data_IF_262437061008
#
_entry.id   IF_262437061008
#
_cell.length_a   1.000
_cell.length_b   1.000
_cell.length_c   1.000
_cell.angle_alpha   90.00
_cell.angle_beta   90.00
_cell.angle_gamma   90.00
#
_symmetry.space_group_name_H-M   'P 1'
#
loop_
_entity.id
_entity.type
_entity.pdbx_description
1 polymer ?
#
# COMPACT_ATOMS: atom_id res chain seq x y z
N UNK A 1 -18.69 4.80 69.63
CA UNK A 1 -17.89 5.90 69.85
C UNK A 1 -16.93 5.97 69.61
N UNK A 2 -16.38 6.11 68.29
CA UNK A 2 -15.32 7.45 67.76
C UNK A 2 -13.94 7.53 68.72
N UNK A 3 -13.11 7.06 68.00
CA UNK A 3 -12.07 8.49 67.12
C UNK A 3 -11.61 7.81 66.05
N UNK A 4 -11.24 8.31 64.47
CA UNK A 4 -10.63 8.44 63.64
C UNK A 4 -9.03 8.66 63.93
N UNK A 5 -8.22 8.28 62.93
CA UNK A 5 -6.69 8.84 62.99
C UNK A 5 -6.99 8.18 61.27
N UNK A 6 -6.39 9.56 60.42
CA UNK A 6 -6.31 9.51 59.29
C UNK A 6 -5.04 9.59 58.90
N UNK A 7 -4.26 8.81 57.90
CA UNK A 7 -3.45 9.15 57.09
C UNK A 7 -3.36 9.60 55.66
N UNK A 8 -3.07 11.20 55.47
CA UNK A 8 -3.46 12.23 54.58
C UNK A 8 -1.52 12.00 53.77
N UNK A 9 -2.05 11.16 52.45
CA UNK A 9 -0.61 11.50 51.40
C UNK A 9 -0.82 12.76 50.73
N UNK A 10 0.11 13.35 51.12
CA UNK A 10 -0.13 14.82 50.62
C UNK A 10 0.63 14.40 49.13
N UNK A 11 0.02 14.53 47.83
CA UNK A 11 0.24 14.36 46.41
C UNK A 11 0.63 15.73 45.99
N UNK A 12 2.64 15.45 46.30
CA UNK A 12 3.27 16.66 45.42
C UNK A 12 3.01 16.80 43.85
N UNK A 13 2.74 17.54 43.71
CA UNK A 13 2.25 17.20 42.17
C UNK A 13 3.23 18.49 41.65
N UNK A 14 5.02 18.29 41.21
CA UNK A 14 5.47 18.79 40.77
C UNK A 14 5.16 18.55 39.43
N UNK A 15 5.22 19.95 38.98
CA UNK A 15 5.44 19.96 37.25
C UNK A 15 6.24 19.83 36.99
N UNK A 16 6.85 18.96 36.42
CA UNK A 16 8.29 18.23 35.53
C UNK A 16 7.98 20.04 34.16
N UNK A 17 9.35 20.08 34.20
CA UNK A 17 9.41 21.09 32.52
C UNK A 17 9.25 20.40 31.79
N UNK A 18 8.43 20.81 30.57
CA UNK A 18 7.95 20.37 29.78
C UNK A 18 8.97 19.90 28.50
N UNK A 19 10.24 20.39 28.54
CA UNK A 19 11.09 20.20 28.26
C UNK A 19 12.09 18.79 28.71
N UNK A 20 12.04 18.42 29.84
CA UNK A 20 12.81 17.39 30.55
C UNK A 20 12.21 15.72 29.47
N UNK A 21 10.65 15.78 29.52
CA UNK A 21 9.97 14.99 29.27
C UNK A 21 9.72 14.70 27.63
N UNK A 22 9.86 15.71 27.14
CA UNK A 22 10.23 15.65 25.56
C UNK A 22 12.11 15.11 25.27
N UNK A 23 12.56 15.17 25.94
CA UNK A 23 14.17 15.17 25.66
C UNK A 23 14.08 13.66 25.79
N UNK A 24 13.53 12.87 27.10
CA UNK A 24 13.70 11.74 27.25
C UNK A 24 12.77 10.54 26.15
N UNK A 25 11.60 11.42 25.99
CA UNK A 25 10.97 10.98 24.89
C UNK A 25 11.91 10.81 23.57
N UNK A 26 12.35 11.60 23.41
CA UNK A 26 12.98 11.62 21.95
C UNK A 26 14.17 10.91 22.13
N UNK A 27 15.05 10.65 22.92
CA UNK A 27 15.90 9.90 23.50
C UNK A 27 15.53 8.33 23.05
N UNK A 28 14.81 8.21 23.88
CA UNK A 28 13.95 6.61 24.00
C UNK A 28 13.51 6.44 22.14
N UNK A 29 12.68 7.36 21.89
CA UNK A 29 12.51 6.89 20.29
C UNK A 29 13.47 6.81 19.22
N UNK A 30 14.45 7.68 19.51
CA UNK A 30 15.94 7.35 18.79
C UNK A 30 16.61 6.17 18.59
N UNK A 31 16.10 5.40 20.25
CA UNK A 31 17.01 4.08 20.61
C UNK A 31 15.79 2.98 20.28
N UNK A 32 14.76 3.25 19.85
CA UNK A 32 13.53 2.21 19.38
C UNK A 32 13.95 2.59 17.59
N UNK A 33 13.89 3.79 17.32
CA UNK A 33 13.98 3.54 15.57
C UNK A 33 15.06 4.55 15.05
N UNK A 34 16.13 3.87 15.49
CA UNK A 34 17.43 4.60 15.11
C UNK A 34 17.39 4.90 13.97
N UNK A 35 18.26 6.15 13.22
CA UNK A 35 18.11 7.34 12.01
C UNK A 35 19.88 7.04 11.61
N UNK A 36 20.24 6.16 11.13
CA UNK A 36 21.78 5.97 10.87
C UNK A 36 21.98 7.25 9.73
N UNK A 37 23.10 7.73 9.38
CA UNK A 37 23.28 8.86 8.22
C UNK A 37 23.16 8.25 7.04
N UNK A 38 23.56 7.20 6.82
CA UNK A 38 23.58 6.19 5.80
C UNK A 38 22.53 6.29 5.01
N UNK A 39 21.20 6.60 5.89
CA UNK A 39 20.03 6.52 5.24
C UNK A 39 18.86 8.33 5.11
N UNK A 40 19.51 9.04 5.28
CA UNK A 40 19.10 10.51 5.93
C UNK A 40 18.75 10.87 4.36
N UNK A 41 19.47 10.46 3.27
CA UNK A 41 19.14 11.25 2.18
C UNK A 41 17.65 10.48 1.52
N UNK A 42 17.70 8.99 1.71
CA UNK A 42 16.38 8.41 1.49
C UNK A 42 15.17 9.19 2.45
N UNK A 43 15.42 9.42 3.84
CA UNK A 43 14.28 9.59 4.55
C UNK A 43 13.70 11.10 4.52
N UNK A 44 14.86 12.32 4.07
CA UNK A 44 14.61 13.51 3.18
C UNK A 44 13.68 13.21 2.00
N UNK A 45 14.42 12.62 0.80
CA UNK A 45 13.71 12.29 -0.47
C UNK A 45 12.33 11.61 0.36
N UNK A 46 11.49 10.79 0.98
CA UNK A 46 10.49 10.35 0.84
C UNK A 46 9.62 11.34 1.85
N UNK A 47 10.34 11.98 3.11
CA UNK A 47 9.42 13.43 3.51
C UNK A 47 8.88 14.13 2.61
N UNK A 48 9.80 14.69 1.55
CA UNK A 48 8.88 15.78 0.73
C UNK A 48 8.39 15.02 -0.53
N UNK A 49 8.22 13.91 -0.68
CA UNK A 49 7.38 13.20 -1.34
C UNK A 49 5.85 13.11 -0.93
N UNK A 50 6.10 12.65 0.44
CA UNK A 50 4.67 13.13 1.58
C UNK A 50 4.34 14.28 1.57
N UNK A 51 4.97 15.11 1.74
CA UNK A 51 4.74 16.61 2.73
C UNK A 51 4.78 17.87 1.76
N UNK A 52 5.58 17.84 0.29
CA UNK A 52 5.90 18.81 -0.31
C UNK A 52 5.25 18.76 -1.82
N UNK A 53 5.51 17.43 -2.52
CA UNK A 53 5.32 17.53 -3.95
C UNK A 53 3.49 17.14 -4.50
N UNK A 54 3.20 17.12 -4.97
CA UNK A 54 1.32 16.87 -5.16
C UNK A 54 1.67 16.22 -5.92
N UNK A 55 0.24 14.85 -5.72
CA UNK A 55 -0.04 13.80 -6.75
C UNK A 55 0.16 14.17 -8.15
N UNK A 56 0.19 15.50 -8.41
CA UNK A 56 -0.04 16.10 -10.20
C UNK A 56 1.54 16.44 -10.59
N UNK A 57 2.38 16.09 -9.15
CA UNK A 57 4.55 16.33 -10.05
C UNK A 57 4.82 14.62 -9.90
N UNK A 58 6.08 14.62 -10.34
CA UNK A 58 6.40 13.39 -10.76
C UNK A 58 8.06 14.24 -10.70
N UNK A 59 8.71 13.41 -9.60
CA UNK A 59 10.24 13.99 -9.07
C UNK A 59 10.76 12.45 -9.92
N UNK A 60 11.88 13.14 -11.06
CA UNK A 60 12.85 12.38 -11.59
C UNK A 60 14.21 12.09 -10.97
N UNK A 61 14.81 11.23 -10.63
CA UNK A 61 15.89 11.12 -9.74
C UNK A 61 16.60 9.55 -9.49
N UNK A 62 17.39 9.92 -8.99
CA UNK A 62 18.53 8.21 -9.14
C UNK A 62 18.01 7.17 -8.02
N UNK A 63 17.58 5.71 -8.27
CA UNK A 63 17.42 5.25 -7.38
C UNK A 63 18.19 4.36 -6.18
N UNK A 64 19.25 5.01 -6.38
CA UNK A 64 20.61 4.86 -5.39
C UNK A 64 20.83 5.82 -4.39
N UNK A 65 20.96 6.91 -5.17
CA UNK A 65 21.72 8.44 -4.63
C UNK A 65 20.37 9.35 -4.08
N UNK A 66 19.27 9.44 -3.42
CA UNK A 66 17.84 9.27 -3.95
C UNK A 66 17.61 11.55 -3.54
N UNK A 67 19.20 11.96 -3.21
CA UNK A 67 19.18 12.86 -3.18
C UNK A 67 19.68 13.85 -4.36
N UNK A 68 20.18 12.96 -5.58
CA UNK A 68 19.89 13.37 -6.90
C UNK A 68 18.51 13.42 -7.58
N UNK A 69 17.80 14.18 -7.68
CA UNK A 69 17.10 14.63 -8.26
C UNK A 69 17.38 15.45 -9.56
N UNK A 70 17.07 15.03 -10.66
CA UNK A 70 17.35 15.52 -11.90
C UNK A 70 16.05 16.68 -12.39
N UNK A 71 15.10 16.16 -12.34
CA UNK A 71 14.06 16.93 -12.37
C UNK A 71 12.47 16.93 -11.76
N UNK A 72 11.59 17.97 -11.82
CA UNK A 72 10.30 17.93 -11.42
C UNK A 72 9.66 18.49 -12.46
N UNK A 73 8.44 17.08 -12.95
CA UNK A 73 7.92 17.82 -13.99
C UNK A 73 6.03 18.05 -13.42
N UNK A 74 5.73 19.14 -13.47
CA UNK A 74 4.35 19.51 -12.76
C UNK A 74 3.28 19.62 -13.76
N UNK A 75 2.34 18.82 -13.28
CA UNK A 75 1.13 18.90 -14.19
C UNK A 75 -0.35 19.60 -13.80
N UNK A 76 0.21 20.41 -12.93
CA UNK A 76 -1.10 21.57 -12.29
C UNK A 76 -1.56 22.71 -13.40
N UNK A 77 -0.47 23.13 -14.46
CA UNK A 77 -0.94 23.85 -15.31
C UNK A 77 -2.09 23.30 -16.15
N UNK A 78 -1.86 21.79 -16.79
CA UNK A 78 -2.71 21.37 -17.71
C UNK A 78 -4.33 21.35 -16.93
N UNK A 79 -4.29 21.01 -15.61
CA UNK A 79 -5.78 20.60 -15.04
C UNK A 79 -6.18 22.21 -14.64
N UNK A 80 -5.44 23.31 -14.23
CA UNK A 80 -5.54 24.67 -14.09
C UNK A 80 -6.30 25.15 -15.91
N UNK A 81 -6.04 24.37 -16.81
CA UNK A 81 -6.22 25.11 -18.13
C UNK A 81 -7.79 23.93 -18.78
N UNK A 82 -8.22 22.82 -18.26
CA UNK A 82 -9.52 22.19 -18.16
C UNK A 82 -9.09 20.83 -18.21
N UNK A 83 -7.92 20.03 -18.25
CA UNK A 83 -7.51 18.68 -18.87
C UNK A 83 -8.43 17.97 -17.80
N UNK A 84 -8.71 16.92 -18.25
CA UNK A 84 -9.44 16.05 -16.90
C UNK A 84 -7.88 15.06 -16.63
N UNK A 85 -8.68 14.47 -15.12
CA UNK A 85 -7.22 14.11 -14.74
C UNK A 85 -7.05 12.39 -14.91
N UNK A 86 -7.84 12.16 -15.78
CA UNK A 86 -8.10 10.97 -16.81
C UNK A 86 -6.62 11.21 -18.48
N UNK A 87 -6.73 12.32 -18.65
CA UNK A 87 -5.53 13.04 -19.79
C UNK A 87 -4.85 13.20 -18.99
N UNK A 88 -4.12 13.66 -17.95
CA UNK A 88 -3.24 14.41 -17.32
C UNK A 88 -2.52 13.21 -16.47
N UNK A 89 -3.39 12.60 -16.48
CA UNK A 89 -2.32 10.82 -15.71
C UNK A 89 -2.23 10.08 -17.20
N UNK A 90 -2.47 10.61 -18.18
CA UNK A 90 -2.23 9.79 -19.58
C UNK A 90 -1.18 10.56 -20.17
N UNK A 91 -0.60 11.86 -19.64
CA UNK A 91 0.20 12.82 -20.11
C UNK A 91 1.31 12.60 -19.28
N UNK A 92 0.87 12.31 -17.82
CA UNK A 92 1.85 12.10 -16.95
C UNK A 92 2.93 11.33 -17.30
N UNK A 93 2.21 10.06 -17.49
CA UNK A 93 3.08 8.84 -17.87
C UNK A 93 4.01 9.00 -19.21
N UNK A 94 3.58 9.60 -20.36
CA UNK A 94 4.66 9.93 -21.70
C UNK A 94 5.44 10.85 -20.96
N UNK A 95 5.32 12.07 -20.84
CA UNK A 95 5.99 12.94 -20.61
C UNK A 95 7.31 12.31 -19.27
N UNK A 96 6.81 11.61 -18.19
CA UNK A 96 7.98 11.05 -17.59
C UNK A 96 8.71 10.22 -18.47
N UNK A 97 8.31 9.22 -19.15
CA UNK A 97 8.63 8.19 -19.75
C UNK A 97 9.96 8.66 -21.05
N UNK A 98 9.54 10.16 -21.48
CA UNK A 98 10.07 11.18 -22.70
C UNK A 98 11.68 11.81 -21.98
N UNK A 99 11.25 12.52 -20.25
CA UNK A 99 12.09 13.04 -19.92
C UNK A 99 13.10 11.57 -19.12
N UNK A 100 13.02 11.15 -18.61
CA UNK A 100 13.99 9.96 -18.77
C UNK A 100 14.86 9.54 -19.19
N UNK A 101 14.13 9.41 -20.47
CA UNK A 101 15.17 8.68 -22.00
C UNK A 101 15.83 10.51 -22.06
N UNK A 102 15.66 11.41 -22.13
CA UNK A 102 16.47 12.38 -22.20
C UNK A 102 17.45 12.67 -21.14
N UNK A 103 17.36 12.63 -19.74
CA UNK A 103 18.14 12.43 -18.62
C UNK A 103 19.46 11.78 -19.27
N UNK A 104 19.01 10.25 -19.46
CA UNK A 104 19.55 8.99 -19.92
C UNK A 104 20.86 9.60 -20.69
N UNK A 105 20.22 10.26 -22.02
CA UNK A 105 21.41 10.55 -22.89
C UNK A 105 22.13 11.70 -22.18
N UNK A 106 21.35 12.58 -21.62
CA UNK A 106 22.69 13.38 -21.32
C UNK A 106 23.64 13.11 -20.32
N UNK A 107 23.14 12.03 -18.89
CA UNK A 107 24.11 10.94 -18.73
C UNK A 107 25.76 10.51 -19.44
N UNK A 108 25.09 9.64 -20.45
CA UNK A 108 25.32 9.25 -21.36
C UNK A 108 26.48 10.43 -21.76
N UNK A 109 26.16 11.37 -22.23
CA UNK A 109 26.43 12.26 -22.94
C UNK A 109 28.20 13.04 -21.83
N UNK A 110 27.83 12.75 -20.91
CA UNK A 110 28.46 13.33 -19.80
C UNK A 110 29.70 12.59 -19.70
N UNK A 111 29.34 11.24 -19.71
CA UNK A 111 30.38 10.13 -19.39
C UNK A 111 31.18 10.43 -20.67
N UNK A 112 31.04 10.14 -21.63
CA UNK A 112 31.82 10.53 -22.94
C UNK A 112 32.90 11.49 -23.04
N UNK A 113 32.32 12.52 -22.76
CA UNK A 113 33.22 13.78 -22.52
C UNK A 113 33.84 14.14 -21.57
N UNK A 114 34.23 13.01 -20.60
CA UNK A 114 35.13 12.76 -19.76
C UNK A 114 34.97 13.99 -18.00
N UNK A 115 35.89 13.78 -17.33
CA UNK A 115 35.64 14.30 -15.76
C UNK A 115 35.61 16.06 -16.03
N UNK A 116 36.36 16.70 -16.74
CA UNK A 116 36.14 17.82 -17.16
C UNK A 116 35.18 18.67 -18.87
N UNK A 117 34.57 18.77 -18.70
CA UNK A 117 34.27 18.52 -20.02
C UNK A 117 33.73 20.35 -20.23
N UNK A 118 34.25 20.73 -21.50
CA UNK A 118 34.15 22.25 -21.74
C UNK A 118 32.47 22.18 -22.61
N UNK A 119 31.90 23.28 -22.47
CA UNK A 119 31.21 23.75 -23.74
C UNK A 119 29.40 23.18 -23.08
N UNK A 120 29.54 22.51 -21.84
CA UNK A 120 28.32 22.27 -21.38
C UNK A 120 26.96 23.01 -21.52
N UNK A 121 25.43 22.48 -22.09
CA UNK A 121 24.59 23.28 -21.83
C UNK A 121 23.86 23.61 -20.59
N UNK A 122 22.93 24.54 -20.17
CA UNK A 122 22.78 25.06 -18.61
C UNK A 122 21.83 23.16 -17.99
N UNK A 123 21.17 22.54 -18.98
CA UNK A 123 20.75 21.34 -17.95
C UNK A 123 22.02 20.72 -17.89
N UNK A 124 23.01 20.26 -18.94
CA UNK A 124 24.17 19.23 -18.38
C UNK A 124 25.20 19.83 -17.66
N UNK A 125 25.11 21.05 -17.60
CA UNK A 125 26.18 21.84 -16.15
C UNK A 125 25.04 21.48 -15.08
N UNK A 126 23.57 21.59 -14.93
CA UNK A 126 22.91 21.36 -13.87
C UNK A 126 23.11 20.08 -13.45
N UNK A 127 23.30 18.62 -14.61
CA UNK A 127 23.36 17.50 -14.02
C UNK A 127 24.45 17.17 -13.59
N UNK A 128 25.56 17.79 -14.07
CA UNK A 128 27.22 17.05 -13.76
C UNK A 128 26.86 17.79 -12.60
N UNK A 129 26.90 19.52 -11.91
CA UNK A 129 26.78 19.50 -10.60
C UNK A 129 26.03 18.77 -9.74
N UNK A 130 24.94 17.96 -9.73
CA UNK A 130 24.52 17.00 -8.95
C UNK A 130 25.49 16.05 -8.57
N UNK A 131 26.86 15.75 -9.28
CA UNK A 131 27.23 14.67 -8.77
C UNK A 131 28.72 15.63 -8.38
N UNK A 132 28.65 16.53 -8.28
CA UNK A 132 30.08 17.31 -7.45
C UNK A 132 30.68 16.94 -6.66
N UNK A 133 30.09 15.85 -5.70
CA UNK A 133 30.68 14.93 -4.62
C UNK A 133 30.39 13.80 -4.88
N UNK A 134 30.70 13.18 -5.97
CA UNK A 134 30.58 11.72 -6.34
C UNK A 134 32.24 11.97 -7.99
N UNK A 135 33.40 11.22 -7.77
CA UNK A 135 34.31 11.74 -8.40
C UNK A 135 34.40 10.18 -8.95
N UNK A 136 33.68 9.69 -9.01
CA UNK A 136 34.03 7.70 -9.71
C UNK A 136 33.93 8.27 -11.21
N UNK A 137 35.15 7.80 -12.03
CA UNK A 137 35.33 7.71 -13.42
C UNK A 137 33.81 7.53 -13.94
N UNK A 138 33.55 5.96 -13.65
CA UNK A 138 31.91 5.80 -14.11
C UNK A 138 30.84 6.38 -14.09
N UNK A 139 30.68 7.23 -13.16
CA UNK A 139 29.65 7.89 -11.74
C UNK A 139 28.17 7.92 -12.89
N UNK A 140 28.78 8.67 -14.50
CA UNK A 140 27.69 8.57 -15.16
C UNK A 140 26.73 8.03 -15.79
N UNK A 141 27.30 7.19 -15.94
CA UNK A 141 27.12 5.96 -16.54
C UNK A 141 26.52 4.84 -15.77
N UNK A 142 27.25 5.06 -14.28
CA UNK A 142 26.25 4.22 -14.07
C UNK A 142 24.97 4.55 -13.57
N UNK A 143 24.73 6.51 -13.41
CA UNK A 143 24.00 6.76 -13.25
C UNK A 143 22.79 6.79 -14.36
N UNK A 144 22.96 6.63 -15.46
CA UNK A 144 22.46 6.24 -16.87
C UNK A 144 21.87 5.00 -16.71
N UNK A 145 21.87 3.90 -15.95
CA UNK A 145 21.86 2.62 -16.29
C UNK A 145 19.77 2.71 -15.98
N UNK A 146 19.06 1.93 -16.53
CA UNK A 146 17.58 2.28 -16.71
C UNK A 146 16.97 1.73 -15.79
N UNK A 147 17.49 1.10 -14.49
CA UNK A 147 17.09 0.88 -13.71
C UNK A 147 17.36 1.73 -12.67
N UNK A 148 18.05 2.71 -12.37
CA UNK A 148 18.69 3.80 -11.74
C UNK A 148 17.83 4.55 -11.79
N UNK A 149 17.40 5.40 -13.25
CA UNK A 149 16.51 6.41 -13.30
C UNK A 149 14.96 5.99 -13.25
N UNK A 150 14.20 6.81 -12.41
CA UNK A 150 12.95 6.83 -11.70
C UNK A 150 12.19 7.81 -11.90
N UNK A 151 10.93 7.75 -12.08
CA UNK A 151 9.90 8.24 -11.74
C UNK A 151 9.11 8.54 -10.54
N UNK A 152 9.13 9.47 -9.53
CA UNK A 152 8.40 9.32 -8.34
C UNK A 152 6.96 10.50 -8.32
N UNK A 153 6.14 9.36 -8.40
CA UNK A 153 4.80 10.72 -7.97
C UNK A 153 4.59 11.54 -6.64
N UNK A 154 4.74 11.94 -6.61
CA UNK A 154 4.32 13.18 -5.71
C UNK A 154 2.73 12.22 -4.66
N UNK A 155 2.80 12.24 -3.58
CA UNK A 155 1.84 11.93 -2.31
C UNK A 155 1.19 12.82 -1.26
N UNK A 156 1.44 14.54 -2.10
CA UNK A 156 1.27 15.28 -0.81
C UNK A 156 -0.36 15.04 -0.44
N UNK A 157 -1.60 15.31 -1.02
CA UNK A 157 -2.61 15.03 -1.19
C UNK A 157 -2.85 13.93 -0.58
N UNK A 158 -2.70 12.95 -0.49
CA UNK A 158 -3.20 11.66 -0.46
C UNK A 158 -2.22 11.45 1.07
N UNK A 159 -1.19 11.80 1.43
CA UNK A 159 -0.84 11.43 2.73
C UNK A 159 -1.46 12.71 3.52
N UNK A 160 -2.09 13.98 3.52
CA UNK A 160 -3.06 14.77 4.23
C UNK A 160 -4.17 14.16 4.58
N UNK A 161 -4.91 13.52 3.43
CA UNK A 161 -5.99 12.20 3.73
C UNK A 161 -5.72 11.51 4.71
N UNK A 162 -4.08 10.54 4.50
CA UNK A 162 -3.81 9.72 5.43
C UNK A 162 -3.98 9.99 6.79
N UNK A 163 -3.41 11.13 6.94
CA UNK A 163 -3.42 11.75 8.61
C UNK A 163 -4.98 11.96 8.91
N UNK A 164 -5.35 12.82 8.59
CA UNK A 164 -6.76 12.92 8.47
C UNK A 164 -7.71 12.02 9.22
N UNK A 165 -7.61 10.94 7.79
CA UNK A 165 -8.55 9.84 8.40
C UNK A 165 -8.03 8.56 9.50
N UNK A 166 -6.37 8.65 9.45
CA UNK A 166 -5.55 8.05 10.34
C UNK A 166 -6.17 8.45 11.88
N UNK A 167 -6.01 9.59 12.18
CA UNK A 167 -6.81 10.36 13.33
C UNK A 167 -7.47 9.50 14.06
N UNK A 168 -8.57 9.08 13.53
CA UNK A 168 -9.95 8.82 14.18
C UNK A 168 -9.53 6.90 14.48
N UNK A 169 -8.82 6.23 13.73
CA UNK A 169 -8.06 5.25 13.83
C UNK A 169 -7.02 4.59 15.18
N UNK A 170 -5.91 5.74 15.26
CA UNK A 170 -4.62 5.46 16.02
C UNK A 170 -4.41 5.56 17.25
N UNK A 171 -6.11 5.97 18.04
CA UNK A 171 -6.25 5.58 19.31
C UNK A 171 -5.99 4.23 19.89
N UNK A 172 -7.11 3.54 19.18
CA UNK A 172 -7.43 2.44 19.39
C UNK A 172 -6.20 1.25 19.17
N UNK A 173 -5.56 1.82 17.63
CA UNK A 173 -4.16 1.26 17.23
C UNK A 173 -3.01 1.15 17.93
N UNK A 174 -3.17 2.28 18.92
CA UNK A 174 -1.81 2.46 19.82
C UNK A 174 -2.23 1.71 20.87
N UNK A 175 -3.69 1.75 21.34
CA UNK A 175 -4.04 0.52 22.69
C UNK A 175 -3.51 -1.10 22.43
N UNK A 176 -3.94 -1.20 21.07
CA UNK A 176 -3.71 -2.75 20.62
C UNK A 176 -2.28 -3.12 20.44
N UNK A 177 -1.20 -2.12 20.19
CA UNK A 177 0.16 -2.08 20.21
C UNK A 177 0.91 -2.06 21.42
N UNK A 178 0.17 -1.16 22.45
CA UNK A 178 0.46 -1.17 23.91
C UNK A 178 0.35 -2.81 24.46
N UNK A 179 -0.82 -2.85 24.06
CA UNK A 179 -1.23 -4.55 25.29
C UNK A 179 -0.51 -5.47 24.69
N UNK A 180 0.09 -5.18 23.33
CA UNK A 180 1.40 -6.51 22.71
C UNK A 180 2.83 -6.31 22.90
N UNK A 181 2.49 -5.18 23.78
CA UNK A 181 4.04 -4.56 24.06
C UNK A 181 4.90 -4.21 22.66
N UNK A 182 4.80 -3.39 21.98
CA UNK A 182 4.81 -3.15 21.14
C UNK A 182 5.03 -1.20 20.88
N UNK A 183 6.30 -0.52 20.38
CA UNK A 183 5.72 0.49 20.32
C UNK A 183 4.88 1.47 19.30
N UNK A 184 4.08 2.12 19.65
CA UNK A 184 2.85 2.89 19.34
C UNK A 184 3.32 3.60 18.08
N UNK A 185 4.55 3.93 17.57
CA UNK A 185 4.62 4.05 16.39
C UNK A 185 4.74 3.58 15.06
N UNK A 186 4.61 2.28 15.32
CA UNK A 186 4.45 1.33 14.11
C UNK A 186 2.93 1.49 13.63
N UNK A 187 2.01 1.78 14.75
CA UNK A 187 0.88 2.03 13.85
C UNK A 187 0.64 3.03 12.76
N UNK A 188 1.92 3.99 12.09
CA UNK A 188 1.88 4.63 11.14
C UNK A 188 2.34 3.64 9.80
N UNK A 189 2.51 2.67 10.23
CA UNK A 189 2.84 2.13 8.76
C UNK A 189 2.02 2.58 7.97
N UNK A 190 0.74 2.15 7.61
CA UNK A 190 -0.32 2.37 7.02
C UNK A 190 -0.46 4.05 6.05
N UNK A 191 0.27 4.41 6.50
CA UNK A 191 0.66 5.41 5.85
C UNK A 191 1.49 5.17 4.73
N UNK A 192 2.77 4.40 4.67
CA UNK A 192 3.84 4.18 3.86
C UNK A 192 3.13 2.83 2.96
N UNK A 193 1.78 1.88 3.93
CA UNK A 193 1.89 1.16 2.92
C UNK A 193 0.36 1.64 1.78
N UNK A 194 -0.25 2.80 2.46
CA UNK A 194 -1.64 2.73 1.66
C UNK A 194 -2.21 4.11 1.72
N UNK A 195 -1.05 5.00 2.39
CA UNK A 195 -1.40 6.00 2.70
C UNK A 195 -2.89 6.26 3.58
N UNK A 196 -3.41 5.76 4.50
CA UNK A 196 -4.45 5.03 5.13
C UNK A 196 -5.65 4.72 4.56
N UNK A 197 -5.69 4.41 3.28
CA UNK A 197 -6.73 4.10 1.96
C UNK A 197 -7.84 3.32 2.48
N UNK A 198 -8.91 3.32 3.50
CA UNK A 198 -9.66 2.28 3.94
C UNK A 198 -10.41 1.17 3.15
N UNK A 199 -10.16 1.92 1.58
CA UNK A 199 -10.69 0.53 0.18
C UNK A 199 -9.37 0.69 -0.36
N UNK A 200 -8.05 0.05 -0.20
CA UNK A 200 -6.65 0.41 -0.55
C UNK A 200 -6.72 -1.35 -0.74
N UNK A 201 -7.12 -1.67 -2.43
CA UNK A 201 -6.95 -3.25 -2.91
C UNK A 201 -5.36 -3.11 -4.13
N UNK A 202 -4.48 -3.56 -4.08
CA UNK A 202 -3.41 -4.01 -5.04
C UNK A 202 -3.61 -4.90 -6.01
N UNK A 203 -3.57 -4.63 -6.75
CA UNK A 203 -3.37 -5.30 -8.09
C UNK A 203 -2.94 -6.39 -8.36
N UNK A 204 -1.86 -7.07 -6.92
CA UNK A 204 -1.34 -8.45 -7.06
C UNK A 204 -2.38 -8.87 -5.73
N UNK A 205 -3.26 -7.86 -4.95
CA UNK A 205 -4.57 -8.74 -4.28
C UNK A 205 -4.22 -8.24 -2.30
N UNK A 206 -3.28 -7.79 -2.20
CA UNK A 206 -2.82 -6.89 -1.09
C UNK A 206 -4.05 -6.12 -0.73
N UNK A 207 -4.65 -6.37 0.72
CA UNK A 207 -5.35 -5.36 1.01
C UNK A 207 -5.96 -4.55 2.67
N UNK A 208 -6.72 -3.42 2.40
CA UNK A 208 -6.67 -3.22 3.61
C UNK A 208 -5.51 -1.79 3.88
N UNK A 209 -5.84 -1.37 4.68
CA UNK A 209 -4.51 -0.31 5.16
C UNK A 209 -3.07 -0.59 5.81
N UNK A 210 -3.31 -2.20 5.71
CA UNK A 210 -2.26 -2.58 6.09
C UNK A 210 -1.20 -3.88 5.28
N UNK A 211 -2.07 -3.25 3.86
CA UNK A 211 -1.47 -4.19 2.86
C UNK A 211 -1.60 -5.49 3.19
N UNK A 212 -2.01 -6.17 3.92
CA UNK A 212 -2.10 -7.48 3.81
C UNK A 212 -2.04 -8.32 2.38
N UNK A 213 -1.10 -9.15 2.67
CA UNK A 213 -1.04 -10.22 1.20
C UNK A 213 -2.03 -11.74 1.59
N UNK A 214 -2.92 -12.19 0.32
CA UNK A 214 -3.86 -12.80 1.14
C UNK A 214 -3.17 -14.00 2.01
N UNK A 215 -1.54 -14.48 1.29
CA UNK A 215 -1.55 -15.93 2.31
C UNK A 215 -1.03 -15.15 3.96
N UNK A 216 -0.36 -14.27 4.04
CA UNK A 216 -0.26 -13.63 5.31
C UNK A 216 -1.30 -13.70 6.15
N UNK A 217 -1.90 -12.75 5.77
CA UNK A 217 -3.30 -12.27 6.41
C UNK A 217 -4.27 -13.32 6.81
N UNK A 218 -4.46 -14.50 6.16
CA UNK A 218 -4.92 -15.95 6.51
C UNK A 218 -4.02 -16.62 7.64
N UNK A 219 -2.69 -15.92 8.02
CA UNK A 219 -2.71 -16.70 9.44
C UNK A 219 -2.68 -15.87 10.26
N UNK A 220 -3.88 -15.40 10.63
CA UNK A 220 -4.10 -13.77 11.60
C UNK A 220 -5.40 -13.67 11.41
N UNK A 221 -6.33 -13.93 10.34
CA UNK A 221 -7.22 -13.16 9.78
C UNK A 221 -7.92 -13.95 9.20
N UNK A 222 -9.61 -14.01 9.50
CA UNK A 222 -10.13 -14.40 8.13
C UNK A 222 -9.98 -13.87 6.89
N UNK A 223 -9.71 -14.44 5.92
CA UNK A 223 -9.92 -14.30 4.38
C UNK A 223 -10.47 -15.48 3.58
N UNK A 224 -11.67 -14.97 3.04
CA UNK A 224 -12.62 -15.82 2.48
C UNK A 224 -13.29 -15.20 1.21
N UNK A 225 -14.39 -15.86 0.70
CA UNK A 225 -14.98 -15.23 -0.77
C UNK A 225 -16.54 -14.23 0.17
N UNK A 226 -16.58 -14.64 1.27
CA UNK A 226 -17.76 -13.68 1.85
C UNK A 226 -17.20 -12.70 2.95
N UNK A 227 -16.31 -12.99 3.49
CA UNK A 227 -15.40 -12.32 4.68
C UNK A 227 -13.68 -11.75 4.24
N UNK A 228 -13.79 -10.76 4.33
CA UNK A 228 -11.75 -10.35 4.30
C UNK A 228 -11.53 -9.39 5.22
N UNK A 229 -11.34 -10.28 6.30
CA UNK A 229 -11.20 -9.32 7.86
C UNK A 229 -10.06 -8.22 7.69
N UNK A 230 -8.99 -8.53 6.34
CA UNK A 230 -7.97 -7.40 6.25
C UNK A 230 -8.34 -6.17 6.15
N UNK A 231 -9.62 -6.23 5.05
CA UNK A 231 -10.11 -4.73 4.84
C UNK A 231 -11.04 -4.13 6.14
N UNK A 232 -10.56 -4.77 7.21
CA UNK A 232 -11.35 -3.86 8.59
C UNK A 232 -9.62 -3.18 9.12
N UNK A 233 -10.04 -1.94 9.24
CA UNK A 233 -8.57 -1.16 10.34
C UNK A 233 -8.55 -1.88 11.30
N UNK A 234 -9.09 -2.33 12.60
CA UNK A 234 -8.77 -2.83 13.54
C UNK A 234 -8.32 -4.46 13.68
N UNK A 235 -9.38 -5.00 12.76
CA UNK A 235 -8.86 -6.64 12.91
C UNK A 235 -7.82 -6.70 12.01
N UNK A 236 -7.18 -5.87 10.95
CA UNK A 236 -6.15 -5.73 10.55
C UNK A 236 -4.61 -5.38 11.20
N UNK A 237 -5.65 -4.33 12.48
CA UNK A 237 -3.91 -3.84 13.23
C UNK A 237 -3.70 -5.10 14.26
N UNK A 238 -4.40 -5.96 14.47
CA UNK A 238 -4.36 -7.00 15.80
C UNK A 238 -3.46 -7.59 14.91
N UNK A 239 -3.76 -8.27 13.90
CA UNK A 239 -2.70 -8.94 12.83
C UNK A 239 -1.56 -8.57 12.97
N UNK A 240 -1.92 -6.91 12.43
CA UNK A 240 -0.06 -6.65 12.15
C UNK A 240 0.88 -6.06 13.53
N UNK A 241 0.32 -6.11 14.42
CA UNK A 241 0.62 -6.01 15.77
C UNK A 241 1.69 -7.61 16.12
N UNK A 242 0.81 -9.04 16.06
CA UNK A 242 1.18 -9.99 16.22
C UNK A 242 2.23 -10.26 15.09
N UNK A 243 2.47 -9.47 13.72
CA UNK A 243 2.94 -9.92 12.76
C UNK A 243 4.58 -9.36 13.14
N UNK A 244 4.17 -8.27 13.25
CA UNK A 244 5.60 -7.29 13.63
C UNK A 244 6.22 -7.33 14.81
N UNK A 245 5.36 -8.39 15.87
CA UNK A 245 5.94 -9.20 16.93
C UNK A 245 6.63 -10.19 17.05
N UNK A 246 6.28 -10.83 15.46
CA UNK A 246 6.82 -11.80 15.21
C UNK A 246 8.76 -11.71 14.50
N UNK A 247 8.38 -10.72 13.77
CA UNK A 247 9.46 -10.18 12.54
C UNK A 247 10.57 -9.50 13.75
N UNK A 248 9.76 -8.72 14.84
CA UNK A 248 11.02 -8.51 15.93
C UNK A 248 11.56 -9.73 16.89
N UNK A 249 10.99 -10.44 17.12
CA UNK A 249 11.18 -11.91 17.70
C UNK A 249 12.62 -12.77 16.78
N UNK A 250 12.36 -12.16 14.99
CA UNK A 250 13.12 -12.77 14.44
C UNK A 250 14.22 -12.34 13.90
N UNK A 251 14.04 -10.66 14.05
CA UNK A 251 15.37 -10.37 13.29
C UNK A 251 15.90 -9.45 14.28
N UNK A 252 15.42 -9.15 15.97
CA UNK A 252 15.81 -8.11 16.26
C UNK A 252 15.05 -6.67 16.72
N UNK A 253 16.40 -5.68 15.79
CA UNK A 253 16.37 -4.29 15.35
C UNK A 253 15.07 -4.50 14.49
N UNK A 254 14.15 -3.22 15.21
CA UNK A 254 12.74 -2.50 14.28
C UNK A 254 13.33 -2.19 13.29
N UNK A 255 14.28 -1.84 12.42
CA UNK A 255 14.56 -1.24 11.46
C UNK A 255 14.39 -2.71 10.33
N UNK A 256 14.68 -3.73 10.66
CA UNK A 256 15.09 -4.81 10.21
C UNK A 256 13.64 -5.65 9.92
N UNK A 257 12.91 -5.45 11.20
CA UNK A 257 11.69 -5.86 11.84
C UNK A 257 10.57 -5.08 10.39
N UNK A 258 10.47 -3.64 10.30
CA UNK A 258 9.68 -3.28 9.50
C UNK A 258 10.32 -3.63 7.93
N UNK A 259 11.45 -3.69 7.53
CA UNK A 259 11.71 -3.53 6.24
C UNK A 259 11.22 -5.24 5.78
N UNK A 260 11.74 -6.23 6.68
CA UNK A 260 10.78 -7.61 6.58
C UNK A 260 9.10 -8.03 6.36
N UNK A 261 8.91 -6.52 6.81
CA UNK A 261 7.46 -6.78 6.98
C UNK A 261 6.72 -6.73 5.06
N UNK A 262 7.54 -5.90 4.23
CA UNK A 262 7.78 -5.48 3.06
C UNK A 262 8.20 -6.36 2.18
N UNK A 263 9.32 -6.53 2.74
CA UNK A 263 10.37 -7.62 1.83
C UNK A 263 9.81 -8.80 2.09
N UNK A 264 9.38 -9.50 3.35
CA UNK A 264 9.62 -10.77 3.46
C UNK A 264 10.68 -11.10 4.61
N UNK A 265 10.07 -11.86 5.56
CA UNK A 265 10.83 -12.31 6.65
C UNK A 265 12.46 -13.34 6.11
N UNK A 266 12.38 -13.95 5.57
CA UNK A 266 13.59 -14.87 5.03
C UNK A 266 14.32 -14.06 4.06
N UNK A 267 13.43 -13.29 3.43
CA UNK A 267 14.32 -12.30 2.49
C UNK A 267 15.52 -11.59 3.21
N UNK A 268 15.13 -10.97 4.36
CA UNK A 268 15.71 -10.10 5.13
C UNK A 268 16.70 -10.58 5.79
N UNK A 269 16.62 -12.12 6.33
CA UNK A 269 17.61 -12.60 7.28
C UNK A 269 18.47 -13.51 6.45
N UNK A 270 18.67 -13.78 5.49
CA UNK A 270 19.03 -14.21 4.70
C UNK A 270 20.51 -12.55 4.18
N UNK A 271 19.50 -11.36 4.21
CA UNK A 271 20.58 -10.55 3.75
C UNK A 271 21.04 -10.42 4.88
N UNK A 272 20.93 -10.33 6.06
CA UNK A 272 21.68 -10.00 7.40
C UNK A 272 22.74 -11.16 7.63
N UNK A 273 21.91 -12.20 7.54
CA UNK A 273 23.42 -13.90 7.59
C UNK A 273 24.63 -13.43 6.17
N UNK A 274 24.29 -13.21 5.12
CA UNK A 274 25.28 -12.86 4.29
C UNK A 274 26.23 -12.08 4.49
N UNK A 275 25.05 -10.37 4.86
CA UNK A 275 26.76 -9.63 5.10
C UNK A 275 27.27 -9.74 6.66
N UNK A 276 26.70 -10.70 7.21
CA UNK A 276 27.33 -10.68 8.80
C UNK A 276 26.34 -9.81 9.81
N UNK A 277 25.51 -8.63 9.78
CA UNK A 277 25.05 -7.51 9.86
C UNK A 277 23.64 -7.01 10.41
N UNK A 278 23.42 -6.62 11.34
CA UNK A 278 21.97 -5.99 11.44
C UNK A 278 21.62 -4.52 11.35
N UNK A 279 22.93 -4.09 10.73
CA UNK A 279 22.65 -2.50 10.42
C UNK A 279 21.81 -2.41 9.04
N UNK A 280 20.62 -1.90 9.17
CA UNK A 280 19.66 -1.68 8.22
C UNK A 280 20.41 -0.77 6.98
N UNK A 281 21.29 0.15 7.14
CA UNK A 281 21.96 1.43 6.64
C UNK A 281 22.99 0.64 5.41
N UNK A 282 23.79 -0.72 6.44
CA UNK A 282 24.72 -1.39 5.61
C UNK A 282 24.08 -2.29 4.54
N UNK A 283 22.72 -2.89 5.20
CA UNK A 283 21.69 -3.88 4.32
C UNK A 283 21.45 -3.26 3.16
N UNK A 284 21.16 -2.12 2.69
CA UNK A 284 20.32 -1.38 2.07
C UNK A 284 21.77 -0.87 0.99
N UNK A 285 23.21 -0.61 1.42
CA UNK A 285 24.01 -0.48 0.37
C UNK A 285 24.56 -1.11 0.19
N UNK A 286 24.95 -2.50 0.82
CA UNK A 286 25.25 -3.51 0.27
C UNK A 286 25.07 -4.78 -0.21
N UNK A 287 23.75 -4.87 0.18
CA UNK A 287 23.18 -6.05 0.07
C UNK A 287 22.36 -6.59 -1.28
N UNK A 288 22.80 -7.06 -2.54
CA UNK A 288 22.38 -6.99 -4.10
C UNK A 288 21.24 -8.12 -4.83
N UNK A 289 20.67 -8.52 -3.77
CA UNK A 289 19.73 -9.24 -4.10
C UNK A 289 18.61 -9.28 -4.85
N UNK A 290 18.28 -9.65 -5.69
CA UNK A 290 17.50 -9.86 -6.84
C UNK A 290 15.73 -9.32 -6.29
N UNK A 291 15.46 -9.68 -5.03
CA UNK A 291 14.00 -9.75 -4.76
C UNK A 291 14.58 -8.04 -3.96
N UNK A 292 15.59 -7.74 -3.59
CA UNK A 292 15.65 -6.39 -2.47
C UNK A 292 15.95 -5.15 -3.54
N UNK A 293 14.51 -5.16 -4.24
CA UNK A 293 14.70 -3.85 -5.03
C UNK A 293 14.27 -2.61 -4.32
N UNK A 294 13.96 -1.65 -5.05
CA UNK A 294 14.09 -0.13 -4.88
C UNK A 294 12.70 0.05 -3.71
N UNK A 295 11.88 -0.92 -3.47
CA UNK A 295 10.78 -0.28 -2.59
C UNK A 295 11.24 -1.24 -1.18
N UNK A 296 11.70 -2.26 -0.96
CA UNK A 296 12.32 -2.67 0.29
C UNK A 296 13.81 -2.25 0.17
N UNK A 297 14.15 -1.50 -0.01
CA UNK A 297 15.55 -0.90 0.17
C UNK A 297 15.25 0.86 0.84
N UNK A 298 13.83 1.67 0.76
CA UNK A 298 13.82 2.32 0.85
C UNK A 298 12.69 2.51 2.13
N UNK A 299 11.88 1.00 2.69
CA UNK A 299 10.81 0.91 3.47
C UNK A 299 11.43 1.21 4.87
N UNK A 300 12.33 0.84 5.17
CA UNK A 300 12.57 1.92 6.34
C UNK A 300 12.83 3.27 6.77
N UNK A 301 13.59 3.99 5.70
CA UNK A 301 13.38 5.47 5.50
C UNK A 301 12.04 5.54 5.37
N UNK A 302 11.32 5.43 4.43
CA UNK A 302 9.70 6.04 4.14
C UNK A 302 8.89 6.08 5.46
N UNK A 303 9.35 4.61 6.24
CA UNK A 303 8.43 4.73 7.47
C UNK A 303 8.79 5.84 8.64
N UNK A 304 10.03 5.94 8.86
CA UNK A 304 10.93 7.29 9.68
C UNK A 304 10.27 8.77 8.86
N UNK A 305 10.23 9.08 7.50
CA UNK A 305 10.06 9.82 7.25
C UNK A 305 8.42 9.98 7.06
N UNK A 306 7.70 9.12 7.44
CA UNK A 306 6.03 9.02 7.82
C UNK A 306 5.92 9.30 9.24
N UNK A 307 6.88 9.00 10.40
CA UNK A 307 6.85 9.80 11.49
C UNK A 307 6.95 10.94 11.42
N UNK A 308 8.11 11.64 10.80
CA UNK A 308 8.33 13.05 10.55
C UNK A 308 7.52 14.15 10.11
N UNK A 309 6.84 13.67 8.76
CA UNK A 309 5.44 14.24 8.51
C UNK A 309 4.18 13.92 9.07
N UNK A 310 4.01 13.00 9.72
CA UNK A 310 3.09 13.16 10.79
C UNK A 310 3.04 13.71 11.86
N UNK A 311 3.75 13.69 12.61
CA UNK A 311 4.68 14.79 13.88
C UNK A 311 4.20 16.16 14.16
N UNK A 312 4.50 16.55 12.45
CA UNK A 312 4.68 18.09 12.31
C UNK A 312 3.21 17.98 10.96
N UNK A 313 2.24 17.65 11.15
CA UNK A 313 1.12 17.56 9.88
C UNK A 313 1.18 19.13 9.60
N UNK A 314 0.90 19.79 11.00
CA UNK A 314 0.16 21.26 11.00
C UNK A 314 1.21 21.95 10.13
N UNK A 315 2.77 21.68 10.40
CA UNK A 315 3.75 22.83 9.57
C UNK A 315 3.32 22.43 7.80
N UNK A 316 3.09 21.31 7.53
CA UNK A 316 2.81 20.88 5.96
C UNK A 316 1.53 21.17 5.52
N UNK A 317 0.19 20.90 5.99
CA UNK A 317 -0.80 20.92 5.74
C UNK A 317 -1.87 21.74 6.25
N UNK A 318 -1.69 22.54 7.24
CA UNK A 318 -2.26 23.26 8.02
C UNK A 318 -3.33 22.55 8.86
N UNK A 319 -4.69 23.09 9.38
CA UNK A 319 -5.53 22.28 9.69
C UNK A 319 -6.47 21.41 8.81
N UNK A 320 -6.59 20.49 9.48
CA UNK A 320 -7.28 19.03 9.18
C UNK A 320 -8.44 18.84 10.10
N UNK A 321 -9.56 19.00 8.85
CA UNK A 321 -10.63 18.17 9.91
C UNK A 321 -11.01 16.74 10.09
N UNK A 322 -11.16 16.16 11.62
CA UNK A 322 -11.09 15.20 12.07
C UNK A 322 -12.74 14.64 12.58
N UNK A 323 -12.90 13.49 11.47
CA UNK A 323 -14.54 13.02 11.95
C UNK A 323 -13.97 11.86 13.14
N UNK A 324 -14.64 11.81 14.27
CA UNK A 324 -14.86 11.09 15.12
C UNK A 324 -15.74 9.37 14.42
N UNK A 325 -15.30 8.50 14.77
CA UNK A 325 -15.65 7.69 14.32
C UNK A 325 -16.79 6.85 14.99
N UNK A 326 -17.85 6.65 14.10
CA UNK A 326 -19.45 6.04 15.13
C UNK A 326 -18.91 4.87 16.18
N UNK A 327 -20.09 5.56 17.05
CA UNK A 327 -20.01 4.48 18.05
C UNK A 327 -20.13 3.22 17.94
N UNK A 328 -19.61 2.33 18.33
CA UNK A 328 -20.64 1.19 17.75
C UNK A 328 -19.99 -0.24 18.71
N UNK A 329 -21.28 -1.09 18.77
CA UNK A 329 -20.66 -2.28 19.71
C UNK A 329 -20.74 -3.46 18.37
N UNK A 330 -19.95 -4.34 18.75
CA UNK A 330 -19.30 -5.57 18.48
C UNK A 330 -20.56 -6.61 18.51
N UNK A 331 -20.57 -7.31 17.94
CA UNK A 331 -21.77 -8.50 17.95
C UNK A 331 -20.94 -9.93 17.64
N UNK A 332 -20.49 -11.00 18.20
CA UNK A 332 -20.38 -12.35 17.37
C UNK A 332 -21.62 -12.79 17.24
N UNK A 333 -22.06 -13.13 15.76
CA UNK A 333 -23.06 -14.35 15.29
C UNK A 333 -22.61 -15.10 15.72
N UNK A 334 -23.76 -16.01 16.22
CA UNK A 334 -24.28 -17.40 16.19
C UNK A 334 -24.67 -18.19 15.28
N UNK A 335 -25.14 -17.83 14.53
CA UNK A 335 -25.85 -17.92 13.27
C UNK A 335 -25.51 -17.00 12.19
N UNK A 336 -26.23 -17.53 10.49
CA UNK A 336 -26.11 -16.75 9.68
C UNK A 336 -27.38 -16.36 8.90
N UNK A 337 -27.16 -15.05 8.77
CA UNK A 337 -28.30 -14.03 8.75
C UNK A 337 -28.08 -12.99 7.18
N UNK A 338 -28.95 -12.60 6.60
CA UNK A 338 -29.17 -11.82 5.60
C UNK A 338 -28.46 -9.93 5.84
N UNK A 339 -27.69 -9.38 4.97
CA UNK A 339 -27.44 -8.05 5.74
C UNK A 339 -28.78 -6.99 5.99
N UNK A 340 -29.87 -7.65 5.41
CA UNK A 340 -31.12 -6.40 5.15
C UNK A 340 -31.69 -6.84 6.44
N UNK A 341 -32.00 -7.93 6.87
CA UNK A 341 -32.43 -8.76 8.42
C UNK A 341 -31.67 -7.77 9.32
N UNK A 342 -30.35 -8.23 9.08
CA UNK A 342 -29.41 -7.67 10.24
C UNK A 342 -29.62 -6.36 10.35
N UNK A 343 -29.51 -5.65 9.00
CA UNK A 343 -29.77 -3.90 9.05
C UNK A 343 -31.06 -3.32 9.91
N UNK A 344 -32.22 -4.00 9.96
CA UNK A 344 -33.57 -4.23 10.21
C UNK A 344 -33.39 -4.07 11.56
N UNK A 345 -33.07 -5.50 12.02
CA UNK A 345 -32.77 -5.67 13.42
C UNK A 345 -31.81 -4.80 14.21
N UNK A 346 -30.91 -4.05 13.43
CA UNK A 346 -30.09 -3.05 13.75
C UNK A 346 -31.12 -1.37 14.07
N UNK A 347 -32.17 -1.32 13.57
CA UNK A 347 -32.75 -0.53 13.40
C UNK A 347 -31.57 0.91 12.52
N UNK A 348 -30.88 0.26 11.45
CA UNK A 348 -30.03 1.32 10.57
C UNK A 348 -30.88 0.60 8.77
N UNK A 349 -30.06 1.49 8.03
CA UNK A 349 -29.98 1.00 6.94
C UNK A 349 -28.66 0.17 6.75
N UNK A 350 -29.14 -0.78 5.47
CA UNK A 350 -28.10 -1.24 5.13
C UNK A 350 -26.69 -1.04 4.53
N UNK A 351 -26.80 0.41 3.67
CA UNK A 351 -25.64 0.77 3.62
C UNK A 351 -24.84 1.39 5.40
N UNK A 352 -25.69 1.57 5.79
CA UNK A 352 -24.55 2.25 7.42
C UNK A 352 -24.13 1.16 7.88
N UNK A 353 -24.99 -0.23 7.89
CA UNK A 353 -24.76 -1.40 8.39
C UNK A 353 -23.24 -2.16 7.54
N UNK A 354 -23.53 -1.99 6.35
CA UNK A 354 -22.13 -2.58 5.46
C UNK A 354 -21.11 -1.47 5.76
N UNK A 355 -21.05 -0.07 5.95
CA UNK A 355 -20.17 1.02 5.91
C UNK A 355 -18.89 1.10 7.54
N UNK A 356 -19.88 0.26 8.40
CA UNK A 356 -19.67 0.15 9.73
C UNK A 356 -18.66 -1.63 9.77
N UNK A 357 -19.00 -2.42 8.97
CA UNK A 357 -18.52 -3.57 8.30
C UNK A 357 -17.70 -3.94 7.54
N UNK A 358 -16.18 -3.00 6.92
CA UNK A 358 -15.27 -2.99 5.87
C UNK A 358 -15.06 -4.32 5.10
N UNK A 359 -14.94 -5.49 6.10
CA UNK A 359 -14.71 -6.27 6.16
C UNK A 359 -15.43 -7.93 5.07
N UNK A 360 -16.61 -7.49 5.17
CA UNK A 360 -18.15 -8.03 4.11
C UNK A 360 -17.78 -7.70 2.91
N UNK A 361 -17.56 -9.12 1.93
CA UNK A 361 -17.68 -8.60 0.24
C UNK A 361 -18.93 -7.94 0.14
N UNK A 362 -18.53 -7.42 -1.43
CA UNK A 362 -19.96 -7.63 -2.03
C UNK A 362 -20.96 -8.42 -2.23
N UNK A 363 -20.47 -9.43 -2.16
CA UNK A 363 -21.77 -10.73 -2.28
C UNK A 363 -22.59 -10.28 -0.65
N UNK A 364 -21.70 -10.39 -0.07
CA UNK A 364 -23.02 -10.26 1.45
C UNK A 364 -23.88 -9.08 1.12
N UNK A 365 -23.04 -7.89 1.23
CA UNK A 365 -23.22 -6.08 1.11
C UNK A 365 -24.20 -6.11 -0.07
N UNK A 366 -24.56 -6.89 -1.18
CA UNK A 366 -25.61 -6.85 -2.32
C UNK A 366 -26.70 -7.86 -1.55
N UNK A 367 -26.80 -8.41 -0.63
CA UNK A 367 -27.58 -9.71 -0.32
C UNK A 367 -27.73 -10.82 -1.00
N UNK A 368 -26.40 -11.24 -1.90
CA UNK A 368 -26.51 -11.95 -2.27
C UNK A 368 -25.91 -13.52 -2.01
N UNK A 369 -25.14 -13.42 -0.67
CA UNK A 369 -25.04 -14.24 0.57
C UNK A 369 -24.84 -14.19 1.48
N UNK A 370 -25.51 -14.98 2.54
CA UNK A 370 -25.78 -14.07 3.98
C UNK A 370 -24.34 -13.68 4.76
N UNK A 371 -24.34 -13.10 5.97
CA UNK A 371 -23.26 -12.50 7.07
C UNK A 371 -23.04 -14.30 7.43
N UNK A 372 -21.78 -14.71 7.26
CA UNK A 372 -21.59 -16.16 7.67
C UNK A 372 -21.69 -15.95 9.52
N UNK A 373 -21.86 -17.40 9.63
CA UNK A 373 -22.02 -17.25 11.37
C UNK A 373 -20.60 -16.81 11.92
N UNK A 374 -20.52 -16.94 13.09
CA UNK A 374 -18.57 -16.63 13.66
C UNK A 374 -18.25 -14.83 13.35
N UNK A 375 -18.77 -14.50 12.54
CA UNK A 375 -18.50 -12.94 12.30
C UNK A 375 -18.56 -12.20 13.15
N UNK A 376 -17.48 -11.32 13.43
CA UNK A 376 -17.90 -9.96 14.72
C UNK A 376 -18.25 -8.68 14.09
N UNK A 377 -20.04 -8.02 14.03
CA UNK A 377 -20.86 -7.90 13.35
C UNK A 377 -20.57 -6.50 14.60
N UNK A 378 -20.61 -5.44 13.89
CA UNK A 378 -20.07 -4.25 14.22
C UNK A 378 -21.83 -3.58 13.98
N UNK A 379 -22.66 -2.97 14.87
CA UNK A 379 -23.62 -2.63 15.18
C UNK A 379 -23.36 -0.70 15.66
N UNK A 380 -24.69 -0.11 14.87
CA UNK A 380 -24.55 1.47 15.50
C UNK A 380 -25.23 0.86 17.11
N UNK A 381 -24.50 2.21 17.62
CA UNK A 381 -24.82 1.78 19.43
C UNK A 381 -26.48 1.93 19.44
N UNK A 382 -26.95 3.12 18.64
CA UNK A 382 -28.31 3.30 18.94
C UNK A 382 -29.37 1.74 18.61
N UNK A 383 -28.70 0.74 17.83
CA UNK A 383 -29.04 -0.18 17.23
C UNK A 383 -28.75 -1.84 18.16
N UNK A 384 -27.79 -1.31 18.72
CA UNK A 384 -27.44 -3.20 19.40
C UNK A 384 -28.28 -3.16 20.49
N UNK A 385 -29.00 -2.45 21.30
CA UNK A 385 -30.11 -2.60 22.17
C UNK A 385 -31.41 -3.85 21.53
N UNK A 386 -31.76 -4.64 22.27
CA UNK A 386 -32.38 -5.80 22.01
C UNK A 386 -32.09 -6.80 20.56
N UNK A 387 -30.72 -5.97 19.90
CA UNK A 387 -30.47 -7.06 18.25
C UNK A 387 -30.60 -8.72 18.98
N UNK A 388 -29.84 -9.07 20.30
CA UNK A 388 -30.20 -10.63 20.24
C UNK A 388 -31.09 -10.86 20.41
N UNK A 389 -32.37 -10.54 21.02
CA UNK A 389 -34.02 -10.38 21.17
C UNK A 389 -34.53 -10.83 19.79
N UNK A 390 -34.40 -9.63 18.83
CA UNK A 390 -34.71 -9.91 17.77
C UNK A 390 -34.09 -11.25 16.68
N UNK A 391 -32.84 -11.18 17.19
CA UNK A 391 -32.20 -12.24 15.99
C UNK A 391 -32.20 -13.52 16.89
N UNK A 392 -32.72 -13.89 18.10
CA UNK A 392 -32.88 -14.96 18.48
C UNK A 392 -34.50 -15.14 17.86
N UNK A 393 -35.39 -14.72 18.04
CA UNK A 393 -36.77 -14.30 17.70
C UNK A 393 -37.16 -14.70 16.25
N UNK A 394 -36.32 -14.83 14.95
CA UNK A 394 -36.38 -14.34 13.74
C UNK A 394 -35.96 -15.66 13.11
N UNK A 395 -36.77 -16.08 11.77
CA UNK A 395 -36.78 -17.62 11.24
C UNK A 395 -35.74 -17.35 11.10
N UNK A 396 -34.63 -18.71 11.27
CA UNK A 396 -33.91 -19.53 10.66
C UNK A 396 -33.93 -19.25 8.98
N UNK A 397 -32.72 -18.15 8.58
CA UNK A 397 -31.99 -18.48 7.38
C UNK A 397 -31.38 -19.56 7.00
N UNK A 398 -31.78 -20.43 6.34
CA UNK A 398 -31.13 -21.32 5.42
C UNK A 398 -29.49 -20.73 4.93
N UNK A 399 -28.71 -21.51 5.59
CA UNK A 399 -27.40 -21.29 4.73
C UNK A 399 -28.12 -22.18 3.15
N UNK A 400 -27.73 -21.12 2.32
CA UNK A 400 -28.09 -22.20 0.94
C UNK A 400 -26.55 -22.71 0.78
N UNK A 401 -26.44 -23.61 1.78
CA UNK A 401 -24.83 -24.39 1.00
C UNK A 401 -24.81 -24.84 -0.48
N UNK A 402 -24.35 -24.00 -1.25
CA UNK A 402 -23.99 -24.27 -2.80
C UNK A 402 -22.94 -25.21 -2.42
N UNK A 403 -23.22 -26.65 -2.37
CA UNK A 403 -21.93 -27.74 -2.14
C UNK A 403 -20.80 -27.06 -3.38
N UNK A 404 -19.71 -26.59 -3.04
CA UNK A 404 -18.30 -26.64 -3.28
C UNK A 404 -18.68 -28.56 -3.69
N UNK A 405 -18.36 -29.37 -4.97
CA UNK A 405 -18.13 -30.46 -4.61
C UNK A 405 -16.49 -30.07 -4.86
N UNK A 406 -15.64 -30.87 -3.27
CA UNK A 406 -14.57 -30.76 -2.78
C UNK A 406 -13.93 -31.91 -3.98
N UNK A 407 -13.06 -30.97 -4.61
CA UNK A 407 -11.94 -32.47 -5.37
C UNK A 407 -10.99 -32.62 -4.60
N UNK A 408 -10.81 -34.02 -4.11
CA UNK A 408 -10.37 -34.11 -2.84
C UNK A 408 -8.77 -33.58 -3.49
N UNK A 409 -7.91 -33.74 -2.87
CA UNK A 409 -6.41 -32.86 -2.59
C UNK A 409 -6.03 -34.48 -3.30
N UNK A 410 -5.16 -34.74 -4.92
CA UNK A 410 -4.33 -35.71 -5.65
C UNK A 410 -3.08 -35.41 -5.29
N UNK A 411 -2.88 -36.50 -4.45
CA UNK A 411 -1.06 -36.47 -4.48
C UNK A 411 -0.34 -36.01 -6.10
N UNK A 412 0.79 -35.75 -5.06
CA UNK A 412 1.62 -35.92 -6.38
C UNK A 412 2.08 -36.71 -7.35
N UNK A 413 1.53 -37.28 -8.28
CA UNK A 413 1.85 -38.11 -9.48
C UNK A 413 1.60 -37.97 -10.68
N UNK A 414 2.58 -38.04 -11.35
CA UNK A 414 2.92 -37.47 -13.28
C UNK A 414 1.85 -37.98 -13.76
N UNK A 415 0.85 -37.16 -14.36
CA UNK A 415 0.56 -37.48 -16.05
C UNK A 415 0.67 -36.79 -16.96
N UNK A 416 1.12 -36.56 -17.88
CA UNK A 416 1.12 -35.81 -18.93
C UNK A 416 -0.71 -35.48 -19.95
N UNK A 417 -1.11 -34.51 -19.90
CA UNK A 417 -1.95 -34.14 -20.76
C UNK A 417 -3.60 -34.17 -20.45
N UNK A 418 -3.68 -32.78 -20.12
CA UNK A 418 -5.36 -32.67 -20.14
C UNK A 418 -5.34 -30.78 -19.86
N UNK A 419 -6.01 -30.42 -20.72
CA UNK A 419 -6.52 -29.12 -20.85
C UNK A 419 -7.45 -28.66 -20.10
N UNK A 420 -6.68 -27.78 -18.91
CA UNK A 420 -7.77 -26.72 -18.28
C UNK A 420 -8.48 -25.32 -19.72
N UNK A 421 -9.42 -25.39 -19.52
CA UNK A 421 -10.06 -24.29 -20.53
C UNK A 421 -10.13 -23.39 -19.59
N UNK A 422 -9.39 -22.28 -19.94
CA UNK A 422 -9.21 -20.85 -19.55
C UNK A 422 -10.03 -20.07 -19.75
N UNK A 423 -10.47 -19.13 -18.41
CA UNK A 423 -11.62 -18.07 -18.30
C UNK A 423 -11.73 -16.85 -19.10
N UNK A 424 -10.53 -17.04 -20.36
CA UNK A 424 -10.65 -16.23 -20.91
C UNK A 424 -10.75 -16.60 -22.75
N UNK A 425 -11.53 -16.20 -23.32
CA UNK A 425 -11.49 -16.65 -24.70
C UNK A 425 -10.56 -16.04 -25.54
N UNK A 426 -9.56 -17.29 -25.67
CA UNK A 426 -8.37 -16.88 -26.90
C UNK A 426 -8.18 -17.84 -27.90
N UNK A 427 -8.03 -16.95 -29.28
CA UNK A 427 -7.57 -18.03 -30.58
C UNK A 427 -6.33 -17.60 -30.80
N UNK A 428 -6.05 -18.90 -31.87
CA UNK A 428 -4.52 -18.96 -32.31
C UNK A 428 -4.19 -17.98 -33.53
N UNK A 429 -3.42 -17.46 -33.88
CA UNK A 429 -3.70 -16.62 -34.97
C UNK A 429 -2.58 -17.88 -36.22
N UNK A 430 -3.94 -18.03 -37.55
CA UNK A 430 -3.42 -19.01 -38.62
C UNK A 430 -2.60 -18.27 -39.89
N UNK A 431 -1.79 -18.74 -40.03
CA UNK A 431 -1.40 -18.57 -41.40
C UNK A 431 -2.33 -17.47 -42.89
N UNK A 432 -1.87 -16.31 -42.86
CA UNK A 432 -2.71 -15.20 -43.54
C UNK A 432 -3.83 -14.53 -42.42
N UNK A 433 -3.98 -14.98 -41.42
CA UNK A 433 -5.11 -13.86 -40.44
C UNK A 433 -4.61 -12.27 -40.09
N UNK A 434 -4.99 -11.62 -40.09
CA UNK A 434 -4.58 -10.21 -39.79
C UNK A 434 -6.27 -9.78 -38.62
N UNK A 435 -5.27 -8.90 -37.90
CA UNK A 435 -6.51 -8.45 -36.64
C UNK A 435 -8.05 -8.00 -36.91
N UNK A 436 -8.11 -7.49 -38.50
CA UNK A 436 -9.09 -6.77 -39.31
C UNK A 436 -10.43 -8.84 -39.18
N UNK A 437 -9.23 -9.67 -39.51
CA UNK A 437 -9.88 -10.87 -39.50
C UNK A 437 -10.58 -11.24 -38.54
N UNK A 438 -9.72 -11.62 -37.24
CA UNK A 438 -9.50 -11.97 -36.15
C UNK A 438 -10.79 -11.15 -35.54
N UNK A 439 -11.18 -9.62 -35.35
CA UNK A 439 -11.38 -8.86 -34.64
C UNK A 439 -13.20 -8.73 -35.62
N UNK A 440 -13.45 -8.94 -36.92
CA UNK A 440 -14.92 -9.51 -37.51
C UNK A 440 -15.04 -10.72 -36.88
N UNK A 441 -14.11 -11.74 -36.95
CA UNK A 441 -14.82 -13.08 -36.73
C UNK A 441 -15.49 -13.07 -34.72
N UNK A 442 -15.03 -12.69 -34.07
CA UNK A 442 -15.32 -12.32 -32.76
C UNK A 442 -16.19 -11.05 -32.08
N UNK A 443 -16.79 -10.26 -33.48
CA UNK A 443 -17.19 -9.14 -32.91
C UNK A 443 -16.74 -7.90 -31.95
N UNK A 444 -15.37 -7.88 -32.34
CA UNK A 444 -15.00 -7.05 -31.64
C UNK A 444 -14.27 -5.94 -32.21
N UNK A 445 -13.44 -4.81 -31.62
CA UNK A 445 -12.86 -3.90 -32.58
C UNK A 445 -11.25 -4.34 -32.65
N UNK A 446 -10.76 -3.70 -33.33
CA UNK A 446 -9.12 -3.79 -33.74
C UNK A 446 -8.18 -3.41 -32.70
N UNK A 447 -9.08 -2.00 -32.64
CA UNK A 447 -8.40 -1.48 -31.33
C UNK A 447 -8.48 -1.97 -29.56
N UNK A 448 -9.53 -2.53 -29.62
CA UNK A 448 -9.67 -3.25 -28.48
C UNK A 448 -9.03 -4.87 -28.39
N UNK A 449 -9.03 -5.25 -29.17
CA UNK A 449 -8.07 -7.01 -29.30
C UNK A 449 -6.78 -6.14 -29.97
N UNK A 450 -6.64 -4.81 -30.12
CA UNK A 450 -4.84 -4.68 -30.00
C UNK A 450 -4.35 -3.87 -28.54
N UNK A 451 -5.16 -3.63 -28.06
CA UNK A 451 -4.93 -3.20 -26.44
C UNK A 451 -4.77 -4.06 -25.58
N UNK A 452 -6.34 -5.01 -25.79
CA UNK A 452 -6.12 -6.68 -25.31
C UNK A 452 -4.90 -7.24 -24.89
N UNK A 453 -4.03 -7.40 -26.00
CA UNK A 453 -3.35 -8.13 -26.07
C UNK A 453 -1.55 -7.03 -26.15
N UNK A 454 -2.11 -5.89 -26.06
CA UNK A 454 -0.66 -5.34 -25.68
C UNK A 454 0.04 -4.79 -27.30
N UNK A 455 -0.32 -5.13 -28.14
CA UNK A 455 -0.18 -4.87 -29.52
C UNK A 455 0.18 -3.49 -30.00
N UNK A 456 1.16 -3.23 -30.91
CA UNK A 456 1.85 -1.79 -30.71
C UNK A 456 0.64 -1.51 -32.19
N UNK A 457 1.22 0.20 -32.92
CA UNK A 457 0.44 0.78 -33.42
C UNK A 457 0.24 -0.25 -34.89
N UNK A 458 1.28 -0.89 -35.47
CA UNK A 458 0.60 -1.67 -36.26
C UNK A 458 0.64 -2.68 -36.04
N UNK A 459 0.46 -3.44 -35.18
CA UNK A 459 -0.07 -4.52 -34.97
C UNK A 459 -0.26 -6.02 -35.58
N UNK A 460 1.37 -5.78 -35.45
CA UNK A 460 1.68 -7.41 -36.66
C UNK A 460 1.52 -8.44 -35.63
N UNK A 461 0.71 -9.50 -36.61
CA UNK A 461 0.86 -10.94 -35.76
C UNK A 461 1.60 -11.99 -36.24
N UNK A 462 2.05 -12.80 -35.39
CA UNK A 462 2.88 -14.17 -35.64
C UNK A 462 1.80 -15.13 -35.95
N UNK A 463 2.40 -15.95 -36.83
CA UNK A 463 1.35 -16.94 -37.33
C UNK A 463 2.01 -18.01 -35.64
N UNK A 464 0.72 -18.35 -35.38
CA UNK A 464 0.77 -19.30 -33.98
C UNK A 464 0.29 -18.81 -33.06
N UNK A 465 0.50 -16.89 -32.95
CA UNK A 465 0.41 -16.21 -31.52
C UNK A 465 -1.05 -16.47 -31.04
N UNK A 466 -0.75 -16.56 -29.69
CA UNK A 466 -2.43 -16.64 -28.77
C UNK A 466 -2.63 -15.05 -28.76
N UNK A 467 -3.99 -14.80 -28.97
CA UNK A 467 -4.51 -13.73 -28.81
C UNK A 467 -6.02 -14.13 -28.10
N UNK A 468 -6.09 -12.87 -26.60
CA UNK A 468 -7.11 -12.77 -25.91
C UNK A 468 -7.94 -12.12 -26.60
N UNK A 469 -9.79 -12.72 -26.45
CA UNK A 469 -10.58 -11.75 -27.03
C UNK A 469 -11.17 -11.38 -26.00
N UNK A 470 -11.19 -9.76 -26.33
CA UNK A 470 -12.12 -8.70 -24.94
C UNK A 470 -13.76 -8.95 -25.23
N UNK A 471 -14.20 -9.29 -23.69
CA UNK A 471 -15.80 -9.13 -24.06
C UNK A 471 -16.64 -8.06 -24.81
N UNK A 472 -17.38 -8.38 -25.78
CA UNK A 472 -17.52 -7.12 -26.21
C UNK A 472 -18.76 -6.15 -25.32
N UNK A 473 -18.19 -4.97 -24.80
CA UNK A 473 -19.85 -4.14 -24.18
C UNK A 473 -20.35 -3.38 -25.45
N UNK A 474 -21.53 -3.83 -25.59
CA UNK A 474 -22.35 -2.89 -26.40
C UNK A 474 -22.15 -1.91 -26.13
N UNK A 475 -21.92 -0.83 -26.72
CA UNK A 475 -22.85 0.76 -26.44
C UNK A 475 -24.22 0.79 -26.60
N UNK A 476 -24.43 0.91 -25.54
CA UNK A 476 -26.30 1.29 -26.06
C UNK A 476 -26.09 2.53 -26.65
N UNK A 477 -26.73 2.82 -27.84
CA UNK A 477 -26.71 3.74 -28.37
C UNK A 477 -28.01 4.72 -27.70
N UNK A 478 -28.32 5.96 -27.83
CA UNK A 478 -28.59 7.15 -27.30
C UNK A 478 -30.49 6.53 -27.55
#
# INVERSE_FOLDING_TARGET
>A
MRVEICFLAVLLFGTLPSGAVRADETQAHAEVFPRPAGLEPQVRFWRRIFAEYSVHQVVLHDAVHLDKVYKVLDFRPEIEDGMNLGEVDRLQRIETDLELERIRATLLRLHALGPNPEGLTAEERKIYELFADDHAPDRFLAAGDEKRLRGQRGLRERFAEGIRVSRAYLPEMERIFREEGLPPELTRLPLVESCFNLHAYSKVGAAGIWQFMPATGRRFLRVDNLVDERRDPIFATRAAARFLGEMHRALGPWPLAITAYNHGPEGLARAADQLGTTDIATIVRDYHGNAFGFASRNFYAEFVAALDVERNWREYFGNLTVEPLPRTHERRLDRAIGIQQAAHMAHADREVLASLNPSLSSLVVAGRRPIPRGVRLRLPESGATGFETRLAQAPAEEERVIERKVIPAVAHRTVRGARVRPAVLTTRVQRGQTLSHIAKRYKVSVASLRVTNGLGKEGHLRTGQTLRIPRSVRRSAA
#
